data_IF_931181623433
#
_entry.id   IF_931181623433
#
_cell.length_a   1.000
_cell.length_b   1.000
_cell.length_c   1.000
_cell.angle_alpha   90.00
_cell.angle_beta   90.00
_cell.angle_gamma   90.00
#
_symmetry.space_group_name_H-M   'P 1'
#
loop_
_entity.id
_entity.type
_entity.pdbx_description
1 polymer ?
#
# COMPACT_ATOMS: atom_id res chain seq x y z
N UNK A 1 39.55 8.06 -41.97
CA UNK A 1 38.73 6.80 -41.22
C UNK A 1 38.39 7.09 -39.73
N UNK A 2 37.02 8.26 -39.46
CA UNK A 2 36.59 8.41 -38.12
C UNK A 2 35.11 8.11 -38.53
N UNK A 3 34.20 7.26 -39.51
CA UNK A 3 32.56 6.99 -39.51
C UNK A 3 32.40 5.89 -38.41
N UNK A 4 32.77 4.90 -38.93
CA UNK A 4 32.36 3.36 -38.00
C UNK A 4 32.64 3.56 -36.60
N UNK A 5 34.08 4.27 -36.16
CA UNK A 5 33.92 3.97 -34.22
C UNK A 5 32.91 5.45 -33.95
N UNK A 6 32.49 6.15 -34.49
CA UNK A 6 31.48 7.07 -33.87
C UNK A 6 30.03 6.50 -33.81
N UNK A 7 29.75 5.52 -34.56
CA UNK A 7 28.35 4.57 -35.21
C UNK A 7 28.39 3.47 -33.60
N UNK A 8 29.68 2.72 -33.88
CA UNK A 8 29.71 1.53 -32.68
C UNK A 8 29.44 2.56 -31.10
N UNK A 9 29.94 3.42 -31.15
CA UNK A 9 30.25 4.48 -29.68
C UNK A 9 28.20 4.62 -29.41
N UNK A 10 27.92 5.50 -30.28
CA UNK A 10 26.46 5.86 -30.29
C UNK A 10 25.49 4.23 -30.37
N UNK A 11 25.62 3.46 -31.23
CA UNK A 11 24.70 2.06 -30.81
C UNK A 11 25.26 1.60 -29.15
N UNK A 12 26.00 1.57 -28.64
CA UNK A 12 26.81 1.00 -27.08
C UNK A 12 25.88 2.24 -26.38
N UNK A 13 25.81 3.92 -26.66
CA UNK A 13 25.14 4.58 -25.86
C UNK A 13 23.36 4.42 -25.62
N UNK A 14 23.04 3.69 -26.81
CA UNK A 14 21.05 3.96 -26.94
C UNK A 14 21.03 2.19 -26.38
N UNK A 15 21.82 1.53 -26.46
CA UNK A 15 21.88 -0.11 -26.05
C UNK A 15 22.13 0.00 -24.56
N UNK A 16 22.67 0.94 -24.05
CA UNK A 16 22.88 1.33 -22.49
C UNK A 16 21.97 1.75 -22.03
N UNK A 17 21.25 3.12 -22.42
CA UNK A 17 20.36 3.70 -22.55
C UNK A 17 18.57 2.95 -22.05
N UNK A 18 18.59 2.20 -23.11
CA UNK A 18 17.08 1.31 -22.98
C UNK A 18 17.39 0.18 -22.26
N UNK A 19 18.91 -0.21 -21.62
CA UNK A 19 18.96 -1.24 -20.87
C UNK A 19 18.58 -0.74 -19.34
N UNK A 20 19.87 0.49 -19.41
CA UNK A 20 18.85 1.68 -18.27
C UNK A 20 17.64 1.80 -18.16
N UNK A 21 16.93 1.94 -19.05
CA UNK A 21 15.73 1.84 -19.05
C UNK A 21 14.69 1.14 -18.53
N UNK A 22 15.14 -0.04 -18.81
CA UNK A 22 14.45 -1.20 -18.27
C UNK A 22 14.72 -1.47 -16.77
N UNK A 23 16.03 -0.77 -16.44
CA UNK A 23 16.33 -1.29 -15.31
C UNK A 23 15.28 -0.33 -14.11
N UNK A 24 15.42 0.88 -14.86
CA UNK A 24 14.07 1.94 -13.93
C UNK A 24 12.82 1.89 -14.63
N UNK A 25 12.20 1.40 -15.53
CA UNK A 25 11.11 0.77 -15.61
C UNK A 25 10.35 -0.29 -14.66
N UNK A 26 11.25 -1.12 -14.20
CA UNK A 26 11.41 -2.13 -13.42
C UNK A 26 11.15 -1.89 -12.00
N UNK A 27 10.66 -0.63 -11.45
CA UNK A 27 10.78 -0.58 -9.89
C UNK A 27 9.06 -0.25 -9.85
N UNK A 28 8.34 -1.67 -10.67
CA UNK A 28 7.02 -1.96 -10.34
C UNK A 28 6.88 -1.63 -9.03
N UNK A 29 5.77 -0.71 -8.56
CA UNK A 29 5.18 -0.26 -7.28
C UNK A 29 5.40 -0.56 -6.19
N UNK A 30 5.39 0.61 -5.39
CA UNK A 30 5.98 0.11 -4.09
C UNK A 30 5.71 -1.17 -3.26
N UNK A 31 6.28 -1.01 -1.55
CA UNK A 31 6.53 -2.85 -1.33
C UNK A 31 5.09 -2.82 -0.42
N UNK A 32 3.66 -2.28 -1.07
CA UNK A 32 2.56 -2.20 -0.52
C UNK A 32 2.26 -3.62 -2.20
N UNK A 33 1.38 -4.80 -1.23
CA UNK A 33 0.36 -5.60 -2.21
C UNK A 33 -0.58 -5.53 -2.03
N UNK A 34 -1.61 -4.62 -1.00
CA UNK A 34 -3.04 -4.52 -0.86
C UNK A 34 -2.98 -3.37 0.50
N UNK A 35 -4.71 -3.89 0.79
CA UNK A 35 -4.90 -3.17 1.84
C UNK A 35 -6.72 -4.17 2.48
N UNK A 36 -6.60 -4.18 3.35
CA UNK A 36 -7.76 -4.59 4.03
C UNK A 36 -8.35 -3.65 5.40
N UNK A 37 -9.61 -2.96 5.29
CA UNK A 37 -10.44 -2.17 5.93
C UNK A 37 -11.02 -3.34 6.89
N UNK A 38 -10.96 -3.63 7.79
CA UNK A 38 -11.56 -4.25 8.97
C UNK A 38 -12.49 -3.54 10.54
N UNK A 39 -13.30 -4.51 11.44
CA UNK A 39 -13.50 -4.12 12.46
C UNK A 39 -12.40 -4.59 13.31
N UNK A 40 -11.27 -5.53 12.78
CA UNK A 40 -10.48 -6.61 13.87
C UNK A 40 -9.36 -6.39 13.36
N UNK A 41 -8.27 -6.95 13.98
CA UNK A 41 -6.79 -6.90 13.34
C UNK A 41 -6.75 -7.73 12.47
N UNK A 42 -6.21 -7.95 11.76
CA UNK A 42 -5.15 -9.39 10.88
C UNK A 42 -4.14 -8.56 11.19
N UNK A 43 -3.53 -9.55 12.16
CA UNK A 43 -1.89 -9.76 12.50
C UNK A 43 -0.96 -10.20 12.06
N UNK A 44 -1.21 -10.86 11.02
CA UNK A 44 -0.63 -12.10 10.50
C UNK A 44 -1.24 -12.12 8.83
N UNK A 45 -0.28 -12.58 7.88
CA UNK A 45 -0.54 -12.97 6.69
C UNK A 45 -1.60 -13.87 6.17
N UNK A 46 -1.50 -15.21 7.42
CA UNK A 46 -2.67 -15.90 7.05
C UNK A 46 -3.89 -15.55 7.11
N UNK A 47 -4.02 -14.53 8.36
CA UNK A 47 -5.19 -14.09 8.96
C UNK A 47 -5.57 -12.96 7.48
N UNK A 48 -4.41 -12.44 6.95
CA UNK A 48 -5.23 -11.60 5.87
C UNK A 48 -5.61 -12.30 4.88
N UNK A 49 -4.97 -13.30 4.08
CA UNK A 49 -4.71 -13.76 3.15
C UNK A 49 -6.79 -14.69 3.24
N UNK A 50 -6.64 -15.25 4.45
CA UNK A 50 -7.92 -16.10 4.70
C UNK A 50 -8.93 -14.56 4.56
N UNK A 51 -9.10 -13.66 4.45
CA UNK A 51 -10.17 -12.36 4.82
C UNK A 51 -10.06 -11.60 3.45
N UNK A 52 -9.24 -11.83 2.85
CA UNK A 52 -9.21 -11.13 1.52
C UNK A 52 -9.74 -12.40 0.75
N UNK A 53 -9.66 -13.32 0.65
CA UNK A 53 -10.37 -14.61 -0.29
C UNK A 53 -12.50 -15.04 0.09
N UNK A 54 -12.24 -14.91 1.67
CA UNK A 54 -13.52 -15.39 2.30
C UNK A 54 -14.64 -13.75 2.73
N UNK A 55 -14.04 -13.08 2.62
CA UNK A 55 -14.71 -11.62 3.12
C UNK A 55 -15.61 -11.75 4.08
N UNK A 56 -15.70 -11.77 5.36
CA UNK A 56 -16.79 -11.92 6.57
C UNK A 56 -17.14 -10.38 6.22
N UNK A 57 -18.25 -10.50 7.64
CA UNK A 57 -19.06 -9.28 7.82
C UNK A 57 -18.32 -7.95 8.54
N UNK A 58 -17.35 -8.63 8.60
CA UNK A 58 -16.18 -8.00 10.07
C UNK A 58 -15.31 -7.28 8.56
N UNK A 59 -15.02 -7.29 7.37
CA UNK A 59 -14.04 -7.01 6.13
C UNK A 59 -15.07 -5.66 5.95
N UNK A 60 -14.91 -4.70 5.73
CA UNK A 60 -15.49 -3.48 5.17
C UNK A 60 -14.70 -3.24 3.53
N UNK A 61 -13.47 -3.57 3.34
CA UNK A 61 -12.85 -3.16 2.46
C UNK A 61 -11.51 -3.86 1.63
N UNK A 62 -11.54 -4.49 0.73
CA UNK A 62 -10.51 -5.40 0.20
C UNK A 62 -10.32 -4.71 -1.15
N UNK A 63 -8.85 -4.02 -1.05
CA UNK A 63 -7.61 -3.22 -2.09
C UNK A 63 -6.63 -4.09 -2.27
N UNK A 64 -6.56 -4.95 -3.65
CA UNK A 64 -5.54 -5.68 -4.40
C UNK A 64 -5.11 -5.03 -5.28
N UNK A 65 -3.42 -5.75 -5.64
CA UNK A 65 -2.46 -4.70 -6.19
C UNK A 65 -2.67 -5.71 -7.81
N UNK A 66 -2.96 -5.06 -9.43
CA UNK A 66 -4.00 -5.70 -10.61
C UNK A 66 -2.82 -4.50 -11.41
N UNK A 67 -1.63 -5.15 -12.10
CA UNK A 67 -1.60 -4.46 -13.28
C UNK A 67 -0.71 -2.93 -13.04
N UNK A 68 -0.18 -3.29 -11.96
CA UNK A 68 0.53 -1.68 -11.34
C UNK A 68 -0.53 -0.62 -10.57
N UNK A 69 -1.91 -1.64 -10.19
CA UNK A 69 -3.07 -0.08 -9.89
C UNK A 69 -3.61 -1.12 -8.32
N UNK A 70 -3.61 -0.09 -7.60
CA UNK A 70 -4.73 -0.60 -6.75
C UNK A 70 -5.94 -0.64 -7.10
N UNK A 71 -6.99 -1.68 -7.47
CA UNK A 71 -8.25 -2.24 -7.63
C UNK A 71 -9.18 -2.05 -6.29
N UNK A 72 -10.28 -1.86 -6.61
CA UNK A 72 -11.58 -2.28 -5.21
C UNK A 72 -11.96 -3.87 -5.65
N UNK A 73 -11.34 -4.56 -4.89
CA UNK A 73 -12.04 -5.84 -5.42
C UNK A 73 -13.45 -6.38 -4.69
N UNK A 74 -13.73 -5.72 -2.99
CA UNK A 74 -14.80 -5.47 -2.02
C UNK A 74 -14.94 -4.63 -1.63
N UNK A 75 -16.34 -4.09 -1.44
CA UNK A 75 -16.66 -2.86 -0.15
C UNK A 75 -18.16 -2.97 0.10
N UNK A 76 -18.16 -3.06 1.34
CA UNK A 76 -19.77 -2.87 2.28
C UNK A 76 -19.34 -1.62 2.63
N UNK A 77 -21.01 -1.44 3.66
CA UNK A 77 -21.39 -0.23 4.21
C UNK A 77 -19.77 -0.58 5.25
N UNK A 78 -19.32 0.86 5.59
CA UNK A 78 -18.75 1.04 7.08
C UNK A 78 -19.34 1.47 7.82
N UNK A 79 -19.82 0.83 9.65
CA UNK A 79 -20.59 1.42 10.38
C UNK A 79 -19.61 2.64 10.76
N UNK A 80 -20.34 3.84 11.62
CA UNK A 80 -19.98 4.42 12.26
C UNK A 80 -19.98 3.88 14.14
N UNK A 81 -18.79 4.40 15.10
CA UNK A 81 -18.39 4.46 16.25
C UNK A 81 -17.53 3.06 16.20
N UNK A 82 -17.53 2.03 15.01
CA UNK A 82 -16.67 1.06 15.51
C UNK A 82 -15.19 1.10 15.32
N UNK A 83 -14.61 0.47 15.71
CA UNK A 83 -12.83 0.40 15.94
C UNK A 83 -12.54 0.12 13.80
N UNK A 84 -11.69 1.16 13.64
CA UNK A 84 -11.04 0.41 12.09
C UNK A 84 -10.03 -0.29 12.63
N UNK A 85 -9.64 -1.19 11.43
CA UNK A 85 -8.21 -1.47 11.39
C UNK A 85 -8.05 -1.46 9.84
N UNK A 86 -6.93 -0.48 9.24
CA UNK A 86 -6.42 -0.39 7.67
C UNK A 86 -5.43 -1.56 7.95
N UNK A 87 -5.02 -2.45 7.62
CA UNK A 87 -4.18 -3.77 7.27
C UNK A 87 -3.64 -3.74 6.01
N UNK A 88 -2.30 -3.13 5.97
CA UNK A 88 -1.69 -3.31 4.83
C UNK A 88 -0.28 -4.49 4.56
N UNK A 89 -1.01 -5.54 3.45
CA UNK A 89 0.00 -6.36 3.01
C UNK A 89 1.45 -5.65 2.20
N UNK A 90 2.65 -6.20 2.67
CA UNK A 90 3.38 -5.31 2.54
C UNK A 90 4.70 -6.91 1.98
N UNK A 91 5.38 -6.12 0.66
CA UNK A 91 6.04 -7.47 -0.12
C UNK A 91 7.24 -6.76 -0.29
N UNK A 92 8.35 -7.34 -0.48
CA UNK A 92 9.81 -6.91 -0.72
C UNK A 92 10.84 -6.03 0.05
N UNK A 93 10.07 -5.96 1.32
CA UNK A 93 10.43 -4.85 2.29
C UNK A 93 11.26 -5.73 3.03
N UNK A 94 12.40 -5.36 3.92
CA UNK A 94 13.24 -5.66 4.83
C UNK A 94 12.28 -5.65 6.46
N UNK A 95 12.79 -6.64 6.92
CA UNK A 95 12.33 -6.54 8.31
C UNK A 95 13.20 -5.38 9.30
N UNK A 96 12.25 -4.62 10.27
CA UNK A 96 12.50 -3.63 10.90
C UNK A 96 12.30 -1.93 9.92
N UNK A 97 12.27 -2.27 8.61
CA UNK A 97 10.98 -1.06 7.97
C UNK A 97 10.38 -0.52 8.61
N UNK A 98 10.28 0.58 9.16
CA UNK A 98 9.20 1.89 9.47
C UNK A 98 8.14 2.56 8.32
N UNK A 99 7.04 1.80 9.06
CA UNK A 99 6.23 2.58 8.14
C UNK A 99 5.32 3.34 8.69
N UNK A 100 4.68 4.80 7.99
CA UNK A 100 3.79 5.62 9.21
C UNK A 100 2.32 5.64 8.10
N UNK A 101 1.48 5.27 8.76
CA UNK A 101 -0.10 5.80 8.72
C UNK A 101 -0.73 6.67 9.18
N UNK A 102 -1.36 7.19 8.38
CA UNK A 102 -2.12 8.39 8.23
C UNK A 102 -3.30 8.16 8.06
N UNK A 103 -4.36 8.73 9.12
CA UNK A 103 -5.99 8.38 8.92
C UNK A 103 -6.10 10.18 8.25
N UNK A 104 -7.09 10.53 7.74
CA UNK A 104 -7.70 11.42 7.58
C UNK A 104 -8.75 11.89 7.08
N UNK A 105 -9.70 12.79 7.65
CA UNK A 105 -11.03 12.95 7.86
C UNK A 105 -10.77 14.66 6.76
N UNK A 106 -11.87 14.47 5.72
CA UNK A 106 -11.74 15.99 4.89
C UNK A 106 -10.14 16.53 4.63
N UNK A 107 -9.22 15.78 4.35
CA UNK A 107 -8.05 16.13 4.44
C UNK A 107 -7.18 16.76 5.50
N UNK A 108 -8.00 16.46 6.84
CA UNK A 108 -6.84 16.41 7.55
C UNK A 108 -6.35 15.44 8.24
N UNK A 109 -5.36 15.14 8.44
CA UNK A 109 -4.63 14.56 9.52
C UNK A 109 -5.52 13.80 11.44
N UNK A 110 -6.49 13.18 11.15
CA UNK A 110 -6.91 13.01 12.58
C UNK A 110 -6.13 12.07 13.34
N UNK A 111 -5.46 11.17 13.13
CA UNK A 111 -4.82 10.01 13.54
C UNK A 111 -2.77 9.51 12.63
N UNK A 112 -2.21 9.51 13.02
CA UNK A 112 -0.94 8.82 12.57
C UNK A 112 -0.17 8.09 13.95
N UNK A 113 0.53 6.79 13.29
CA UNK A 113 0.79 6.05 14.26
C UNK A 113 2.05 4.99 13.23
N UNK A 114 2.88 5.10 13.90
CA UNK A 114 4.30 4.29 13.02
C UNK A 114 4.56 3.14 13.39
N UNK A 115 4.00 1.97 12.84
CA UNK A 115 4.84 0.54 12.64
C UNK A 115 6.09 -0.07 12.44
N UNK A 116 6.28 -0.90 13.27
CA UNK A 116 8.00 -1.77 12.23
C UNK A 116 7.37 -3.02 11.68
N UNK A 117 7.67 -3.23 10.45
CA UNK A 117 7.60 -4.82 10.10
C UNK A 117 8.69 -5.22 10.51
N UNK A 118 7.90 -6.31 11.29
CA UNK A 118 8.77 -7.54 11.92
C UNK A 118 9.29 -8.84 11.13
N UNK A 119 8.21 -9.11 10.19
CA UNK A 119 8.71 -10.45 9.59
C UNK A 119 9.65 -9.96 8.41
N UNK A 120 10.51 -10.45 7.84
CA UNK A 120 10.98 -10.70 6.74
C UNK A 120 11.17 -10.85 5.42
N UNK A 121 10.96 -10.32 4.25
CA UNK A 121 10.41 -10.31 3.27
C UNK A 121 9.06 -9.97 2.43
N UNK A 122 7.94 -10.67 3.82
CA UNK A 122 7.22 -10.66 3.30
C UNK A 122 5.86 -10.61 4.64
N UNK A 123 5.01 -9.59 4.70
CA UNK A 123 3.79 -9.28 6.23
C UNK A 123 3.05 -8.15 6.10
N UNK A 124 2.52 -8.09 7.07
CA UNK A 124 1.50 -6.69 7.43
C UNK A 124 2.29 -6.05 8.26
N UNK A 125 0.98 -4.87 8.00
CA UNK A 125 1.31 -3.87 9.17
C UNK A 125 -0.03 -3.44 9.58
N UNK A 126 -0.97 -3.22 10.75
CA UNK A 126 -2.02 -2.72 10.82
C UNK A 126 -1.99 -1.44 11.54
N UNK A 127 -2.61 -0.34 11.38
CA UNK A 127 -2.85 0.80 12.14
C UNK A 127 -4.46 1.05 12.48
N UNK A 128 -4.66 1.04 13.52
CA UNK A 128 -5.92 1.16 14.55
C UNK A 128 -6.54 2.71 14.24
N UNK A 129 -7.75 2.77 13.60
CA UNK A 129 -9.12 4.21 14.12
C UNK A 129 -9.49 3.66 15.23
N UNK A 130 -9.74 4.54 16.30
CA UNK A 130 -10.42 3.98 17.52
C UNK A 130 -11.89 4.71 16.92
N UNK A 131 -13.05 4.26 17.21
CA UNK A 131 -14.57 4.14 17.35
C UNK A 131 -15.18 5.38 17.15
N UNK A 132 -14.42 6.01 18.45
CA UNK A 132 -15.09 7.55 18.90
C UNK A 132 -14.53 8.41 17.55
N UNK A 133 -13.72 7.65 17.17
CA UNK A 133 -12.78 8.89 15.51
C UNK A 133 -13.92 8.67 14.42
N UNK A 134 -14.51 7.27 14.44
CA UNK A 134 -14.76 6.92 13.24
C UNK A 134 -16.49 7.33 13.42
N UNK A 135 -16.71 8.69 12.49
CA UNK A 135 -18.57 9.28 12.16
C UNK A 135 -18.76 9.13 10.86
N UNK A 136 -19.91 9.34 10.88
CA UNK A 136 -20.16 9.63 9.00
C UNK A 136 -19.50 10.61 7.96
N UNK A 137 -19.14 9.94 6.75
CA UNK A 137 -18.49 11.16 6.12
C UNK A 137 -17.12 10.40 5.34
N UNK A 138 -16.20 11.29 4.59
CA UNK A 138 -15.02 11.08 3.86
C UNK A 138 -14.00 10.80 4.15
N UNK A 139 -12.92 9.43 4.32
CA UNK A 139 -12.08 9.36 4.89
C UNK A 139 -10.65 9.29 3.44
N UNK A 140 -9.62 9.21 4.35
CA UNK A 140 -8.25 8.48 3.33
C UNK A 140 -7.57 8.17 4.31
N UNK A 141 -6.82 6.74 4.29
CA UNK A 141 -6.13 6.34 4.90
C UNK A 141 -4.65 6.26 3.50
N UNK A 142 -3.59 6.88 4.35
CA UNK A 142 -2.66 6.96 3.41
C UNK A 142 -1.25 6.21 4.17
N UNK A 143 -0.31 5.72 3.33
CA UNK A 143 0.67 4.79 3.93
C UNK A 143 2.19 5.47 3.80
N UNK A 144 3.09 5.76 4.12
CA UNK A 144 4.72 6.28 3.88
C UNK A 144 5.87 5.90 4.22
N UNK A 145 6.85 5.48 3.76
CA UNK A 145 7.83 5.28 4.16
C UNK A 145 8.79 6.45 4.07
N UNK A 146 9.43 6.83 4.95
CA UNK A 146 9.39 7.88 5.46
C UNK A 146 9.07 9.00 4.95
N UNK A 147 9.54 10.04 4.14
CA UNK A 147 8.77 11.01 3.91
C UNK A 147 7.67 10.20 2.15
N UNK A 148 8.04 9.54 2.07
CA UNK A 148 7.49 9.35 0.58
C UNK A 148 6.31 8.67 0.88
N UNK A 149 5.43 9.03 -0.03
CA UNK A 149 3.54 8.12 0.32
C UNK A 149 3.88 7.32 -0.77
N UNK A 150 3.47 6.10 -0.31
CA UNK A 150 3.82 4.91 -1.44
C UNK A 150 2.13 4.18 -1.88
N UNK A 151 1.54 4.61 -0.75
CA UNK A 151 -0.03 4.03 -0.75
C UNK A 151 -1.09 5.26 -0.15
N UNK A 152 -2.55 5.49 -1.10
CA UNK A 152 -3.15 6.18 -0.62
C UNK A 152 -4.83 5.49 -1.32
N UNK A 153 -5.60 5.41 -0.21
CA UNK A 153 -7.28 4.92 -0.56
C UNK A 153 -8.23 5.73 -0.01
N UNK A 154 -9.01 6.42 -0.77
CA UNK A 154 -10.39 6.90 0.04
C UNK A 154 -11.62 5.78 0.21
N UNK A 155 -11.80 6.24 1.38
CA UNK A 155 -13.28 5.54 1.38
C UNK A 155 -14.68 6.16 2.44
N UNK A 156 -15.79 5.94 2.14
CA UNK A 156 -16.64 6.69 3.39
C UNK A 156 -17.70 6.19 4.37
N UNK A 157 -17.71 6.31 5.37
CA UNK A 157 -18.17 5.69 6.66
C UNK A 157 -19.73 6.44 6.32
N UNK A 158 -20.90 5.37 6.75
CA UNK A 158 -22.09 5.76 6.48
C UNK A 158 -22.66 5.80 8.26
#
# INVERSE_FOLDING_TARGET
MKKKTSLIVLIIFIVLAILVGFVLVNKGDGPVAGMILADKVLDDIHKYNSAEEKQGKEIYLVVSKEYNKFEEDYKTSIPESENLYSTIHIVECPKGSEFTGKWLKHDEVIKEDVVTLTTDSEGVVSFMLDGDNVSRGGYSFELYEGDRKIFEKTFSVE
#
